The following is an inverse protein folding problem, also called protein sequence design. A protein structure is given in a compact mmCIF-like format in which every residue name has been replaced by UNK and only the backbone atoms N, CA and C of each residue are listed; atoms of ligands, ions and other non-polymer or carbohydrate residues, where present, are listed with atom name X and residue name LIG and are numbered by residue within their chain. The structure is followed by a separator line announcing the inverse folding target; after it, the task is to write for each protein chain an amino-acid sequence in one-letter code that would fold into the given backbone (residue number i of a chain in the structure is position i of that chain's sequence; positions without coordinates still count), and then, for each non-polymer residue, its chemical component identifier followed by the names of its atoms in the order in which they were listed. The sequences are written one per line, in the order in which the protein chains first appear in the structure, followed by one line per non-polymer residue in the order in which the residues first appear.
data_IF_004882706174
#
_entry.id   IF_004882706174
#
_cell.length_a   1.000
_cell.length_b   1.000
_cell.length_c   1.000
_cell.angle_alpha   90.00
_cell.angle_beta   90.00
_cell.angle_gamma   90.00
#
_symmetry.space_group_name_H-M   'P 1'
#
loop_
_entity.id
_entity.type
_entity.pdbx_description
1 polymer ?
#
# COMPACT_ATOMS: atom_id res chain seq x y z
N UNK A 1 -10.24 -10.09 7.89
CA UNK A 1 -9.72 -8.75 8.73
C UNK A 1 -9.23 -8.17 7.55
N UNK A 2 -8.82 -6.87 6.99
CA UNK A 2 -8.69 -6.48 5.59
C UNK A 2 -7.15 -6.43 5.98
N UNK A 3 -6.76 -5.72 7.40
CA UNK A 3 -5.04 -5.48 7.05
C UNK A 3 -4.95 -6.54 7.63
N UNK A 4 -4.98 -8.11 8.42
CA UNK A 4 -4.07 -9.03 8.69
C UNK A 4 -4.09 -9.60 7.46
N UNK A 5 -4.98 -9.87 6.17
CA UNK A 5 -5.08 -10.53 5.12
C UNK A 5 -3.91 -9.45 3.80
N UNK A 6 -3.92 -8.22 3.92
CA UNK A 6 -2.71 -7.51 3.23
C UNK A 6 -1.54 -7.78 3.80
N UNK A 7 -1.41 -7.44 5.10
CA UNK A 7 0.23 -7.28 5.47
C UNK A 7 0.65 -8.72 5.10
N UNK A 8 -0.07 -10.00 5.24
CA UNK A 8 0.34 -11.03 4.54
C UNK A 8 0.40 -11.27 3.33
N UNK A 9 -0.07 -10.89 2.37
CA UNK A 9 0.06 -10.23 1.02
C UNK A 9 1.48 -9.72 0.91
N UNK A 10 1.55 -8.71 1.37
CA UNK A 10 2.35 -7.47 1.42
C UNK A 10 4.05 -8.21 1.92
N UNK A 11 3.97 -9.40 2.75
CA UNK A 11 4.87 -10.20 3.03
C UNK A 11 5.40 -11.32 2.41
N UNK A 12 3.99 -11.89 1.52
CA UNK A 12 4.24 -12.80 0.75
C UNK A 12 5.16 -12.27 -0.49
N UNK A 13 4.71 -10.70 -1.48
CA UNK A 13 5.50 -9.96 -2.14
C UNK A 13 6.96 -9.73 -1.68
N UNK A 14 7.21 -9.00 -0.49
CA UNK A 14 8.03 -9.50 -0.10
C UNK A 14 9.44 -10.52 -0.50
N UNK A 15 8.70 -11.36 0.51
CA UNK A 15 9.51 -12.90 0.15
C UNK A 15 9.86 -13.42 -1.45
N UNK A 16 8.80 -13.28 -2.41
CA UNK A 16 8.69 -13.12 -3.37
C UNK A 16 9.90 -12.45 -4.19
N UNK A 17 10.16 -11.08 -3.69
CA UNK A 17 11.31 -10.19 -4.09
C UNK A 17 12.83 -10.58 -3.69
N UNK A 18 12.91 -11.02 -2.46
CA UNK A 18 13.97 -11.77 -1.84
C UNK A 18 14.38 -12.97 -2.84
N UNK A 19 13.57 -14.13 -2.55
CA UNK A 19 13.74 -14.91 -3.76
C UNK A 19 14.16 -15.23 -4.82
N UNK A 20 13.42 -14.01 -5.88
CA UNK A 20 13.74 -13.59 -7.22
C UNK A 20 15.48 -13.18 -7.40
N UNK A 21 15.86 -12.17 -6.05
CA UNK A 21 16.92 -11.84 -6.34
C UNK A 21 17.93 -12.98 -5.77
N UNK A 22 17.84 -13.99 -5.00
CA UNK A 22 18.46 -15.24 -4.61
C UNK A 22 18.41 -16.13 -5.87
N UNK A 23 17.88 -16.29 -6.30
CA UNK A 23 17.62 -16.91 -7.79
C UNK A 23 18.77 -16.68 -8.56
N UNK A 24 18.56 -15.27 -8.70
CA UNK A 24 19.72 -14.68 -9.58
C UNK A 24 21.32 -15.55 -9.93
N UNK A 25 21.98 -16.17 -8.58
CA UNK A 25 23.05 -16.97 -7.97
C UNK A 25 22.83 -18.03 -8.04
N UNK A 26 21.24 -18.45 -7.08
CA UNK A 26 20.92 -20.08 -6.78
C UNK A 26 19.76 -20.36 -7.42
N UNK A 27 19.49 -20.98 -8.90
CA UNK A 27 18.49 -21.64 -9.57
C UNK A 27 17.37 -22.43 -8.31
N UNK A 28 17.86 -23.06 -7.20
CA UNK A 28 17.19 -23.81 -6.66
C UNK A 28 16.33 -22.62 -5.60
N UNK A 29 16.07 -21.32 -5.63
CA UNK A 29 15.46 -20.29 -5.22
C UNK A 29 14.12 -20.01 -5.98
N UNK A 30 14.24 -20.46 -7.13
CA UNK A 30 12.92 -19.93 -7.99
C UNK A 30 11.57 -20.49 -7.90
N UNK A 31 11.80 -21.74 -6.93
CA UNK A 31 10.78 -23.18 -6.37
C UNK A 31 10.10 -21.92 -5.38
N UNK A 32 11.05 -21.42 -4.15
CA UNK A 32 10.66 -20.49 -3.83
C UNK A 32 9.73 -19.15 -3.82
N UNK A 33 10.42 -18.76 -5.08
CA UNK A 33 9.95 -17.60 -5.78
C UNK A 33 8.38 -17.52 -6.22
N UNK A 34 8.17 -19.28 -7.02
CA UNK A 34 7.13 -19.58 -7.76
C UNK A 34 5.94 -19.83 -6.15
N UNK A 35 6.46 -20.43 -4.80
CA UNK A 35 5.50 -20.62 -3.87
C UNK A 35 4.84 -19.07 -3.75
N UNK A 36 5.70 -18.37 -3.42
CA UNK A 36 5.32 -17.07 -2.80
C UNK A 36 4.41 -15.83 -3.71
N UNK A 37 5.03 -16.18 -4.95
CA UNK A 37 3.76 -15.90 -6.35
C UNK A 37 2.42 -16.39 -6.07
N UNK A 38 1.94 -17.42 -5.71
CA UNK A 38 1.20 -18.37 -5.80
C UNK A 38 0.59 -18.39 -4.28
N UNK A 39 1.10 -18.15 -3.21
CA UNK A 39 0.38 -17.68 -1.99
C UNK A 39 0.16 -16.19 -2.16
N UNK A 40 0.53 -15.35 -2.74
CA UNK A 40 -0.07 -13.76 -2.84
C UNK A 40 -0.96 -13.44 -3.76
N UNK A 41 -1.32 -14.35 -5.07
CA UNK A 41 -2.80 -14.39 -5.79
C UNK A 41 -3.62 -15.19 -5.07
N UNK A 42 -3.52 -15.90 -3.76
CA UNK A 42 -4.35 -16.50 -3.07
C UNK A 42 -4.56 -16.20 -2.34
N UNK A 43 -4.08 -15.53 -1.47
CA UNK A 43 -4.28 -14.05 -0.34
C UNK A 43 -5.05 -12.78 -1.31
N UNK A 44 -4.44 -12.30 -2.11
CA UNK A 44 -5.13 -11.20 -3.25
C UNK A 44 -6.79 -11.80 -3.53
N UNK A 45 -7.08 -13.18 -4.32
CA UNK A 45 -8.71 -13.39 -4.12
C UNK A 45 -9.61 -13.92 -3.32
N UNK A 46 -8.51 -14.30 -1.96
CA UNK A 46 -9.58 -14.27 -0.96
C UNK A 46 -9.97 -12.83 -0.82
N UNK A 47 -9.80 -11.67 -0.35
CA UNK A 47 -9.89 -10.72 -0.05
C UNK A 47 -10.83 -10.69 -0.92
N UNK A 48 -11.29 -10.95 -1.91
CA UNK A 48 -12.89 -10.90 -2.77
C UNK A 48 -13.66 -12.10 -2.83
N UNK A 49 -13.38 -13.70 -2.73
CA UNK A 49 -14.27 -14.50 -2.38
C UNK A 49 -13.54 -15.40 -1.29
N UNK A 50 -13.56 -15.32 0.08
CA UNK A 50 -13.04 -15.89 1.26
C UNK A 50 -13.57 -17.24 0.93
N UNK A 51 -13.10 -18.32 0.47
CA UNK A 51 -13.14 -19.34 0.43
C UNK A 51 -14.83 -20.61 -0.53
N UNK A 52 -15.07 -19.27 -1.56
CA UNK A 52 -16.13 -19.68 -2.43
C UNK A 52 -17.05 -19.27 -1.74
N UNK A 53 -17.52 -19.00 -0.62
CA UNK A 53 -18.66 -18.34 0.18
C UNK A 53 -19.36 -16.85 -0.11
N UNK A 54 -18.38 -15.83 -1.37
CA UNK A 54 -19.05 -14.98 -1.33
C UNK A 54 -18.61 -13.97 -0.04
N UNK A 55 -17.72 -14.10 0.34
CA UNK A 55 -17.46 -12.77 1.76
C UNK A 55 -16.10 -12.33 1.01
N UNK A 56 -16.71 -11.13 0.59
CA UNK A 56 -15.52 -10.23 0.60
C UNK A 56 -15.29 -8.70 1.43
N UNK A 57 -14.38 -8.54 1.14
CA UNK A 57 -13.56 -7.80 2.13
C UNK A 57 -13.74 -6.36 1.47
N UNK A 58 -13.80 -5.75 0.11
CA UNK A 58 -14.24 -4.97 -0.56
C UNK A 58 -15.91 -4.74 -0.68
N UNK A 59 -16.05 -3.67 0.12
CA UNK A 59 -17.60 -2.73 -0.38
C UNK A 59 -17.71 -2.33 -1.58
N UNK A 60 -18.70 -2.97 -2.94
CA UNK A 60 -19.05 -2.11 -3.84
C UNK A 60 -19.54 -1.28 -3.24
N UNK A 61 -20.66 -0.64 -2.69
CA UNK A 61 -21.40 0.62 -2.40
C UNK A 61 -20.52 1.46 -1.49
N UNK A 62 -19.43 1.57 -1.09
CA UNK A 62 -18.71 2.53 -0.55
C UNK A 62 -17.61 2.22 -1.67
N UNK A 63 -16.60 1.69 -2.01
CA UNK A 63 -15.99 1.05 -2.58
C UNK A 63 -14.48 1.44 -1.63
N UNK A 64 -14.36 0.56 -0.30
CA UNK A 64 -13.64 0.70 0.22
C UNK A 64 -13.92 -0.56 0.90
N UNK A 65 -12.12 -0.96 1.47
CA UNK A 65 -12.36 -2.12 2.46
C UNK A 65 -12.56 -1.99 3.45
N UNK A 66 -13.31 -3.08 4.46
CA UNK A 66 -13.83 -3.14 5.88
C UNK A 66 -13.29 -4.59 6.47
N UNK A 67 -13.75 -4.91 7.45
CA UNK A 67 -13.21 -6.10 8.38
C UNK A 67 -15.06 -6.59 7.66
N UNK A 68 -14.98 -8.08 8.03
CA UNK A 68 -16.54 -8.74 7.79
C UNK A 68 -16.42 -9.45 9.51
N UNK A 69 -17.37 -9.25 10.30
CA UNK A 69 -17.66 -10.09 11.19
C UNK A 69 -18.77 -11.33 10.55
N UNK A 70 -18.18 -12.23 10.95
CA UNK A 70 -18.94 -13.88 10.80
C UNK A 70 -19.82 -13.97 11.76
N UNK A 71 -21.14 -14.08 12.24
CA UNK A 71 -22.09 -14.20 13.18
C UNK A 71 -22.52 -15.53 13.18
N UNK A 72 -23.15 -16.09 14.50
CA UNK A 72 -23.55 -17.77 14.50
C UNK A 72 -24.68 -18.22 13.49
N UNK A 73 -25.06 -17.61 13.19
CA UNK A 73 -26.24 -17.74 12.11
C UNK A 73 -25.76 -17.34 10.92
N UNK A 74 -24.71 -17.84 10.28
CA UNK A 74 -23.90 -17.06 9.12
C UNK A 74 -24.21 -16.18 8.42
N UNK A 75 -24.83 -15.05 9.17
CA UNK A 75 -24.67 -13.62 8.90
C UNK A 75 -23.07 -13.15 8.71
N UNK A 76 -22.87 -12.27 7.72
CA UNK A 76 -21.48 -11.62 7.35
C UNK A 76 -22.62 -10.11 7.63
N UNK A 77 -21.58 -9.43 8.49
CA UNK A 77 -21.83 -7.87 8.52
C UNK A 77 -20.30 -7.01 8.26
N UNK A 78 -19.86 -6.10 7.51
CA UNK A 78 -19.22 -5.44 7.67
C UNK A 78 -19.04 -4.73 9.01
N UNK A 79 -18.45 -4.07 9.40
CA UNK A 79 -17.50 -3.27 9.91
C UNK A 79 -17.33 -1.89 9.54
N UNK A 80 -18.34 -1.59 9.22
CA UNK A 80 -18.27 -0.18 8.31
C UNK A 80 -17.21 1.16 9.11
N UNK A 81 -15.90 1.36 9.57
CA UNK A 81 -15.00 1.75 10.01
C UNK A 81 -14.31 2.45 8.73
N UNK A 82 -14.17 3.34 8.40
CA UNK A 82 -13.22 3.64 7.05
C UNK A 82 -11.89 4.14 8.23
N UNK A 83 -11.45 3.41 8.60
CA UNK A 83 -10.12 3.15 9.15
C UNK A 83 -8.37 3.05 8.29
N UNK A 84 -8.00 3.42 8.72
CA UNK A 84 -6.34 2.60 7.77
C UNK A 84 -6.43 1.18 7.59
N UNK A 85 -6.97 0.48 8.31
CA UNK A 85 -7.45 -0.77 8.17
C UNK A 85 -8.17 -0.70 7.08
N UNK A 86 -8.86 -0.05 6.05
CA UNK A 86 -8.80 0.03 4.74
C UNK A 86 -8.38 0.56 3.92
N UNK A 87 -7.20 1.15 4.14
CA UNK A 87 -5.68 1.39 3.49
C UNK A 87 -4.60 0.87 3.11
N UNK A 88 -4.86 -0.08 4.55
CA UNK A 88 -3.75 -1.13 3.74
C UNK A 88 -3.56 -1.96 2.73
N UNK A 89 -4.57 -2.34 2.22
CA UNK A 89 -4.22 -3.49 1.13
C UNK A 89 -3.15 -2.58 -0.17
N UNK A 90 -3.67 -1.06 0.05
CA UNK A 90 -2.98 -0.35 -1.01
C UNK A 90 -1.54 -0.38 -1.04
N UNK A 91 -0.94 -1.08 0.65
CA UNK A 91 0.77 -1.44 0.73
C UNK A 91 1.47 -2.61 0.03
N UNK A 92 0.06 -3.57 -0.83
CA UNK A 92 0.55 -5.14 -0.84
C UNK A 92 0.53 -4.42 -2.45
N UNK A 93 2.01 -4.10 -2.77
CA UNK A 93 2.32 -4.22 -4.35
C UNK A 93 3.81 -4.39 -4.58
N UNK A 94 4.02 -5.36 -6.03
CA UNK A 94 5.20 -5.83 -5.99
C UNK A 94 5.28 -5.69 -8.06
N UNK A 95 6.50 -5.49 -8.52
CA UNK A 95 6.87 -5.24 -10.15
C UNK A 95 7.13 -6.38 -10.57
N UNK A 96 7.33 -7.11 -11.38
CA UNK A 96 8.12 -8.00 -12.17
C UNK A 96 8.38 -7.53 -13.30
N UNK A 97 9.68 -7.10 -13.60
CA UNK A 97 10.28 -7.07 -14.30
C UNK A 97 10.46 -7.47 -15.40
N UNK A 98 10.49 -7.85 -16.79
CA UNK A 98 10.70 -9.02 -17.64
C UNK A 98 12.18 -9.21 -17.87
N UNK A 99 12.69 -8.52 -17.69
CA UNK A 99 14.52 -8.57 -17.58
C UNK A 99 14.84 -9.83 -16.58
N UNK A 100 14.40 -9.37 -15.29
CA UNK A 100 14.41 -9.93 -13.95
C UNK A 100 14.02 -11.79 -14.35
N UNK A 101 12.19 -11.17 -14.91
CA UNK A 101 12.01 -12.77 -14.81
C UNK A 101 12.35 -13.92 -16.43
N UNK A 102 12.70 -13.33 -17.30
CA UNK A 102 13.00 -13.67 -18.29
C UNK A 102 14.60 -14.76 -17.62
N UNK A 103 15.61 -14.18 -17.27
CA UNK A 103 16.31 -15.07 -16.60
C UNK A 103 15.90 -16.25 -15.79
N UNK A 104 15.19 -16.52 -15.29
CA UNK A 104 14.66 -16.95 -14.42
C UNK A 104 13.47 -18.51 -15.08
N UNK A 105 13.84 -19.37 -16.10
CA UNK A 105 12.90 -20.07 -16.45
C UNK A 105 11.95 -21.32 -15.61
N UNK A 106 12.28 -21.50 -14.71
CA UNK A 106 11.94 -22.21 -13.74
C UNK A 106 10.49 -21.59 -13.52
N UNK A 107 10.85 -20.23 -12.42
CA UNK A 107 10.04 -19.51 -12.19
C UNK A 107 9.00 -18.84 -13.43
N UNK A 108 9.45 -18.69 -14.59
CA UNK A 108 8.69 -17.53 -15.42
C UNK A 108 7.64 -18.48 -16.11
N UNK A 109 8.31 -19.93 -16.47
CA UNK A 109 6.90 -20.97 -16.72
C UNK A 109 6.20 -21.36 -16.03
N UNK A 110 6.44 -22.13 -14.57
CA UNK A 110 5.42 -21.58 -13.38
C UNK A 110 4.59 -20.82 -13.42
N UNK A 111 4.77 -19.30 -13.16
CA UNK A 111 3.70 -18.07 -13.02
C UNK A 111 2.89 -18.34 -14.82
N UNK A 112 3.69 -18.02 -15.44
CA UNK A 112 2.78 -18.00 -17.10
C UNK A 112 1.86 -19.16 -17.00
N UNK A 113 1.71 -20.49 -16.46
CA UNK A 113 0.64 -21.90 -16.15
C UNK A 113 0.03 -21.13 -15.45
N UNK A 114 0.70 -20.91 -14.51
CA UNK A 114 -0.42 -20.30 -13.14
C UNK A 114 -1.34 -19.29 -13.83
N UNK A 115 -1.48 -18.25 -14.35
CA UNK A 115 -1.98 -17.30 -14.99
C UNK A 115 -2.87 -17.42 -15.67
N UNK A 116 -2.04 -18.67 -16.62
CA UNK A 116 -3.15 -19.30 -18.11
C UNK A 116 -4.20 -20.31 -17.37
N UNK A 117 -3.42 -20.82 -16.58
CA UNK A 117 -4.78 -22.27 -16.19
C UNK A 117 -5.75 -21.73 -15.07
N UNK A 118 -5.44 -20.73 -14.12
CA UNK A 118 -6.35 -19.97 -12.74
C UNK A 118 -6.83 -18.77 -13.64
N UNK A 119 -7.66 -18.56 -14.22
CA UNK A 119 -8.38 -17.38 -14.67
C UNK A 119 -8.48 -16.36 -13.35
N UNK A 120 -9.46 -16.56 -12.57
CA UNK A 120 -9.70 -16.59 -11.12
C UNK A 120 -9.19 -15.19 -10.42
N UNK A 121 -7.58 -15.73 -10.65
CA UNK A 121 -6.35 -15.42 -10.39
C UNK A 121 -6.11 -13.75 -11.10
N UNK A 122 -6.47 -13.64 -12.34
CA UNK A 122 -5.87 -12.80 -13.06
C UNK A 122 -6.06 -11.68 -12.38
N UNK A 123 -7.25 -10.88 -12.35
CA UNK A 123 -7.18 -9.69 -11.87
C UNK A 123 -6.45 -9.17 -10.36
N UNK A 124 -5.76 -9.89 -10.21
CA UNK A 124 -4.44 -9.49 -8.95
C UNK A 124 -3.36 -9.17 -9.64
N UNK A 125 -3.25 -9.81 -11.29
CA UNK A 125 -2.20 -9.28 -11.98
C UNK A 125 -2.42 -8.83 -13.21
N UNK A 126 -1.97 -7.68 -13.16
CA UNK A 126 -1.84 -6.30 -14.36
C UNK A 126 -0.41 -6.67 -14.88
N UNK A 127 -0.93 -7.01 -16.41
CA UNK A 127 0.10 -7.09 -17.51
C UNK A 127 0.46 -5.79 -17.84
N UNK A 128 1.49 -5.45 -18.97
CA UNK A 128 1.93 -4.26 -19.45
C UNK A 128 2.53 -4.71 -20.27
N UNK A 129 2.67 -4.69 -21.95
CA UNK A 129 3.47 -4.89 -22.52
C UNK A 129 3.97 -3.22 -22.81
N UNK A 130 5.71 -3.90 -22.76
CA UNK A 130 6.84 -2.67 -23.43
C UNK A 130 6.86 -2.63 -24.92
N UNK A 131 7.52 -0.94 -25.07
CA UNK A 131 7.69 -1.17 -26.36
C UNK A 131 9.09 -2.16 -27.07
N UNK A 132 10.02 -2.64 -26.02
CA UNK A 132 10.64 -3.35 -26.32
C UNK A 132 10.18 -5.09 -26.60
N UNK A 133 9.06 -5.28 -26.58
CA UNK A 133 8.29 -6.61 -26.21
C UNK A 133 8.33 -7.78 -25.26
N UNK A 134 8.84 -7.13 -23.66
CA UNK A 134 8.90 -7.52 -22.64
C UNK A 134 7.40 -7.26 -21.88
N UNK A 135 7.51 -7.91 -20.78
CA UNK A 135 5.97 -8.00 -20.68
C UNK A 135 6.33 -7.68 -19.26
N UNK A 136 6.12 -6.42 -18.64
CA UNK A 136 6.33 -6.38 -16.97
C UNK A 136 4.76 -6.18 -16.67
N UNK A 137 4.95 -7.20 -15.35
CA UNK A 137 3.75 -7.94 -14.41
C UNK A 137 3.46 -6.84 -13.17
N UNK A 138 2.49 -6.49 -12.42
CA UNK A 138 1.98 -5.71 -11.50
C UNK A 138 1.09 -6.50 -10.77
N UNK A 139 2.05 -7.06 -9.46
CA UNK A 139 1.01 -7.81 -8.66
C UNK A 139 0.53 -6.82 -7.38
N UNK A 140 -0.82 -6.27 -7.40
CA UNK A 140 -1.39 -5.96 -6.55
C UNK A 140 -2.82 -6.50 -5.41
N UNK A 141 -3.00 -6.47 -4.59
CA UNK A 141 -4.41 -6.59 -3.61
C UNK A 141 -5.24 -5.94 -4.22
N UNK A 142 -5.01 -4.37 -4.63
CA UNK A 142 -6.31 -3.19 -5.19
C UNK A 142 -5.49 -3.55 -6.78
N UNK A 143 -6.44 -3.68 -6.80
CA UNK A 143 -7.42 -3.56 -8.68
C UNK A 143 -7.27 -2.37 -8.90
N UNK A 144 -6.83 -2.02 -10.27
CA UNK A 144 -6.40 -1.09 -11.50
C UNK A 144 -8.54 -0.55 -11.08
N UNK A 145 -9.75 -1.17 -11.15
CA UNK A 145 -11.00 -0.70 -10.71
C UNK A 145 -11.36 0.17 -9.41
N UNK A 146 -11.20 -0.42 -8.43
CA UNK A 146 -10.76 -0.21 -6.88
C UNK A 146 -10.06 0.87 -6.52
N UNK A 147 -8.56 1.15 -7.76
CA UNK A 147 -7.27 1.90 -6.91
C UNK A 147 -7.45 3.28 -6.92
N UNK A 148 -8.57 3.68 -8.14
CA UNK A 148 -9.54 5.41 -7.73
C UNK A 148 -10.09 5.41 -7.24
N UNK A 149 -11.46 4.69 -6.81
CA UNK A 149 -12.50 4.40 -5.39
C UNK A 149 -11.61 4.87 -3.87
N UNK A 150 -10.65 4.01 -3.76
CA UNK A 150 -10.15 4.02 -2.54
C UNK A 150 -9.19 5.35 -2.38
N UNK A 151 -9.04 6.12 -3.62
CA UNK A 151 -7.53 6.52 -3.06
C UNK A 151 -8.58 8.36 -3.19
N UNK A 152 -9.94 8.08 -4.08
CA UNK A 152 -10.75 9.17 -3.67
C UNK A 152 -11.14 9.05 -2.14
N UNK A 153 -10.96 8.78 -1.37
CA UNK A 153 -11.68 8.67 0.23
C UNK A 153 -10.26 9.07 0.71
N UNK A 154 -8.82 8.62 0.52
CA UNK A 154 -8.00 8.93 1.09
C UNK A 154 -7.52 9.79 1.15
N UNK A 155 -7.46 10.65 -0.20
CA UNK A 155 -7.38 11.91 -0.99
C UNK A 155 -8.55 12.86 0.00
N UNK A 156 -9.54 12.49 0.05
CA UNK A 156 -10.47 13.76 0.67
C UNK A 156 -10.14 14.39 1.96
N UNK A 157 -10.63 15.79 2.19
CA UNK A 157 -10.28 16.43 3.05
C UNK A 157 -11.05 16.31 4.42
N UNK A 158 -12.31 15.80 4.23
CA UNK A 158 -13.10 15.88 4.94
C UNK A 158 -13.42 14.05 5.11
N UNK A 159 -12.14 13.90 4.73
CA UNK A 159 -12.29 12.28 4.91
C UNK A 159 -11.16 12.30 5.87
N UNK A 160 -9.61 11.30 5.29
CA UNK A 160 -8.80 10.39 5.69
C UNK A 160 -7.41 12.01 5.49
N UNK A 161 -7.28 12.28 4.52
CA UNK A 161 -6.49 13.79 4.57
C UNK A 161 -6.25 15.00 4.74
N UNK A 162 -5.22 15.58 6.22
CA UNK A 162 -5.60 16.15 6.65
C UNK A 162 -4.36 17.73 6.32
N UNK A 163 -4.07 18.45 6.69
CA UNK A 163 -2.65 18.98 6.04
C UNK A 163 -1.65 18.40 6.96
N UNK A 164 -1.95 17.48 7.78
CA UNK A 164 -0.65 17.25 8.36
C UNK A 164 -0.22 15.82 8.12
N UNK A 165 -1.14 14.74 7.12
CA UNK A 165 -0.99 13.52 7.15
C UNK A 165 -2.01 13.26 6.80
N UNK A 166 -2.23 11.70 6.70
CA UNK A 166 -3.56 10.89 6.69
C UNK A 166 -4.02 10.09 8.21
N UNK A 167 -5.45 10.35 8.25
CA UNK A 167 -5.72 9.77 9.65
C UNK A 167 -5.93 8.51 9.75
N UNK A 168 -6.12 8.31 11.23
CA UNK A 168 -6.01 6.75 11.13
C UNK A 168 -7.56 6.62 10.93
N UNK A 169 -8.67 7.28 11.57
CA UNK A 169 -9.77 7.13 11.10
C UNK A 169 -10.56 8.56 10.20
N UNK A 170 -11.37 7.65 8.89
CA UNK A 170 -11.73 9.35 8.46
C UNK A 170 -12.40 10.51 9.32
N UNK A 171 -12.14 11.54 9.23
CA UNK A 171 -13.06 12.44 9.88
C UNK A 171 -14.77 12.38 9.36
N UNK A 172 -14.99 11.57 8.54
CA UNK A 172 -16.95 11.60 8.32
C UNK A 172 -17.34 10.74 9.45
N UNK A 173 -16.51 10.12 10.04
CA UNK A 173 -17.61 9.61 11.59
C UNK A 173 -17.20 10.71 13.03
N UNK A 174 -16.81 12.19 12.45
CA UNK A 174 -16.79 12.85 13.41
C UNK A 174 -18.99 12.81 13.54
N UNK A 175 -19.04 13.24 12.33
CA UNK A 175 -20.50 13.62 12.46
C UNK A 175 -21.41 12.04 12.13
N UNK A 176 -20.93 11.06 12.33
CA UNK A 176 -21.27 9.55 11.52
C UNK A 176 -20.01 8.64 12.30
N UNK A 177 -20.64 8.61 13.35
CA UNK A 177 -20.03 7.30 14.65
C UNK A 177 -20.29 6.23 14.07
N UNK A 178 -19.61 5.26 14.10
CA UNK A 178 -20.21 3.49 13.45
C UNK A 178 -20.41 2.85 14.83
N UNK A 179 -21.66 3.16 14.81
CA UNK A 179 -22.41 2.12 15.67
C UNK A 179 -22.40 0.77 15.64
N UNK A 180 -22.42 -0.60 16.33
CA UNK A 180 -22.10 -1.92 16.15
C UNK A 180 -22.98 -2.75 17.66
N UNK A 181 -24.27 -3.12 17.06
CA UNK A 181 -25.63 -3.89 18.11
C UNK A 181 -25.07 -5.26 18.20
N UNK A 182 -24.39 -5.54 19.30
CA UNK A 182 -24.71 -7.07 19.28
C UNK A 182 -24.80 -7.60 20.77
N UNK A 183 -25.47 -8.89 20.81
CA UNK A 183 -25.90 -9.21 22.13
C UNK A 183 -26.21 -8.58 22.73
N UNK A 184 -26.97 -7.10 22.45
CA UNK A 184 -27.98 -6.39 23.59
C UNK A 184 -26.41 -5.43 24.03
N UNK A 185 -25.32 -5.53 23.43
CA UNK A 185 -24.18 -4.17 23.68
C UNK A 185 -23.95 -3.64 22.65
N UNK A 186 -23.94 -1.88 23.01
CA UNK A 186 -23.95 -1.46 21.67
C UNK A 186 -22.18 -1.12 22.14
N UNK A 187 -21.80 -1.18 21.07
CA UNK A 187 -20.44 -0.59 20.13
C UNK A 187 -20.46 0.57 19.50
N UNK A 188 -19.49 1.18 19.94
CA UNK A 188 -19.19 2.47 19.15
C UNK A 188 -17.86 3.22 18.58
N UNK A 189 -17.42 3.20 17.45
CA UNK A 189 -16.11 4.10 17.34
C UNK A 189 -16.48 4.92 17.26
N UNK A 190 -16.24 6.51 17.08
CA UNK A 190 -15.83 7.86 17.40
C UNK A 190 -14.58 8.49 16.84
N UNK A 191 -15.09 9.38 15.91
CA UNK A 191 -13.84 9.96 15.38
C UNK A 191 -13.38 10.80 16.38
N UNK A 192 -11.81 10.33 17.15
CA UNK A 192 -11.28 11.35 18.16
C UNK A 192 -9.59 11.71 17.98
N UNK A 193 -9.33 12.34 17.32
CA UNK A 193 -8.41 13.20 16.49
C UNK A 193 -6.95 13.37 17.51
N UNK A 194 -7.22 12.89 18.71
CA UNK A 194 -5.96 13.29 19.82
C UNK A 194 -6.21 12.34 20.92
N UNK A 195 -6.35 12.26 21.92
CA UNK A 195 -6.64 11.34 22.81
C UNK A 195 -8.08 10.52 23.21
N UNK A 196 -8.05 9.69 23.75
CA UNK A 196 -9.01 8.22 23.33
C UNK A 196 -9.71 8.84 24.65
N UNK A 197 -11.11 8.91 24.81
CA UNK A 197 -12.79 9.37 25.29
C UNK A 197 -12.63 7.75 26.22
N UNK A 198 -11.73 6.60 25.94
CA UNK A 198 -12.16 5.22 26.69
C UNK A 198 -10.94 4.78 27.06
N UNK A 199 -10.56 4.16 28.48
CA UNK A 199 -9.33 3.10 28.76
C UNK A 199 -9.43 2.05 28.41
N UNK A 200 -9.54 2.12 27.24
CA UNK A 200 -9.14 0.98 26.34
C UNK A 200 -7.66 1.21 25.77
N UNK A 201 -6.99 -0.30 26.20
CA UNK A 201 -5.52 -0.26 25.95
C UNK A 201 -4.59 0.83 26.32
N UNK A 202 -5.23 1.45 27.70
CA UNK A 202 -4.21 1.95 28.47
C UNK A 202 -4.50 3.77 28.54
N UNK A 203 -5.86 3.74 27.88
CA UNK A 203 -5.80 5.36 28.43
C UNK A 203 -5.59 6.94 27.39
N UNK A 204 -4.20 6.16 27.08
CA UNK A 204 -4.00 7.82 26.00
C UNK A 204 -3.46 6.83 24.63
N UNK A 205 -3.49 5.27 24.26
CA UNK A 205 -3.16 5.11 23.14
C UNK A 205 -4.49 5.50 22.15
N UNK A 206 -4.59 5.78 20.82
CA UNK A 206 -5.58 5.68 20.08
C UNK A 206 -5.33 5.92 18.62
N UNK A 207 -6.26 4.92 18.00
CA UNK A 207 -6.32 4.76 16.64
C UNK A 207 -7.29 5.47 15.83
N UNK A 208 -8.07 6.19 16.80
CA UNK A 208 -9.75 6.82 16.18
C UNK A 208 -9.40 8.09 15.36
N UNK A 209 -8.64 8.32 15.00
CA UNK A 209 -8.38 9.49 14.50
C UNK A 209 -6.98 10.44 14.20
N UNK A 210 -5.85 10.10 15.01
CA UNK A 210 -4.78 10.61 14.98
C UNK A 210 -3.93 10.28 14.18
N UNK A 211 -3.01 11.04 13.26
CA UNK A 211 -1.62 11.13 12.22
C UNK A 211 -0.29 9.68 13.36
N UNK A 212 -0.36 8.37 12.40
CA UNK A 212 0.17 7.73 12.81
C UNK A 212 1.83 7.95 11.45
N UNK A 213 2.87 8.49 12.29
CA UNK A 213 3.90 8.51 11.14
C UNK A 213 4.34 6.81 10.19
N UNK A 214 4.75 5.81 11.16
CA UNK A 214 4.69 4.84 10.21
C UNK A 214 3.68 4.43 9.13
N UNK A 215 1.82 4.29 9.14
CA UNK A 215 1.47 4.75 8.19
C UNK A 215 1.50 5.69 7.46
N UNK A 216 1.76 6.62 7.25
CA UNK A 216 2.04 7.80 6.65
C UNK A 216 3.07 7.84 6.13
N UNK A 217 4.50 6.85 6.46
CA UNK A 217 5.94 6.68 5.95
C UNK A 217 5.80 6.06 4.53
N UNK A 218 4.81 4.77 5.34
CA UNK A 218 4.45 4.07 4.42
C UNK A 218 3.58 4.37 2.60
N UNK A 219 2.73 5.18 3.19
CA UNK A 219 1.63 6.33 2.10
C UNK A 219 1.94 7.22 1.23
N UNK A 220 3.36 8.28 2.07
CA UNK A 220 3.41 9.53 1.56
C UNK A 220 4.90 9.77 1.44
N UNK A 221 5.88 8.97 1.42
CA UNK A 221 7.17 9.53 1.53
C UNK A 221 7.77 10.30 -0.12
N UNK A 222 7.08 9.50 -1.50
CA UNK A 222 8.09 9.76 -2.56
C UNK A 222 7.64 11.35 -2.86
N UNK A 223 6.38 11.92 -2.47
CA UNK A 223 6.09 13.26 -3.06
C UNK A 223 7.54 13.89 -2.18
N UNK A 224 8.59 14.11 -1.42
CA UNK A 224 9.90 15.41 -0.89
C UNK A 224 10.36 14.93 -2.57
N UNK A 225 10.77 13.85 -3.36
CA UNK A 225 11.84 13.60 -4.07
C UNK A 225 10.76 14.00 -5.25
N UNK A 226 9.58 14.36 -5.33
CA UNK A 226 8.98 14.69 -7.03
C UNK A 226 9.32 16.64 -6.88
N UNK A 227 8.86 16.45 -8.18
CA UNK A 227 8.23 18.22 -8.86
C UNK A 227 6.88 18.33 -8.41
N UNK A 228 6.90 19.39 -7.29
CA UNK A 228 5.73 19.99 -7.48
C UNK A 228 4.93 21.06 -8.55
N UNK A 229 3.80 21.56 -8.49
CA UNK A 229 3.36 22.07 -10.11
C UNK A 229 3.98 23.25 -10.55
N UNK A 230 5.13 24.41 -9.71
CA UNK A 230 6.10 24.88 -9.68
C UNK A 230 7.09 24.74 -10.48
N UNK A 231 7.34 23.73 -10.76
CA UNK A 231 8.72 22.52 -10.82
C UNK A 231 9.66 22.50 -9.83
N UNK A 232 9.85 22.56 -8.77
CA UNK A 232 10.13 22.87 -7.68
C UNK A 232 10.42 21.17 -6.90
N UNK A 233 11.70 20.83 -6.48
CA UNK A 233 11.53 19.67 -5.55
C UNK A 233 11.86 19.76 -4.22
N UNK A 234 10.96 19.22 -3.23
CA UNK A 234 11.27 19.73 -1.78
C UNK A 234 12.72 19.12 -0.92
N UNK A 235 13.24 18.07 -1.49
CA UNK A 235 14.20 18.04 -1.14
C UNK A 235 15.69 19.10 -1.16
N UNK A 236 15.43 19.85 -2.00
CA UNK A 236 16.39 21.18 -2.51
C UNK A 236 16.07 21.89 -1.60
N UNK A 237 15.13 22.22 -0.94
CA UNK A 237 14.49 23.57 -0.07
C UNK A 237 15.06 24.72 -0.84
N UNK A 238 15.25 25.93 -0.37
CA UNK A 238 15.64 27.41 -0.99
C UNK A 238 17.34 27.11 -1.84
N UNK A 239 17.53 26.07 -1.84
CA UNK A 239 19.06 26.15 -3.04
C UNK A 239 18.76 26.21 -4.31
N UNK A 240 18.34 27.50 -4.86
CA UNK A 240 17.97 27.12 -6.10
C UNK A 240 18.71 27.37 -6.96
N UNK A 241 20.24 26.86 -7.00
CA UNK A 241 21.06 26.04 -7.82
C UNK A 241 20.36 24.68 -8.22
N UNK A 242 20.10 23.49 -7.17
CA UNK A 242 19.59 22.66 -7.21
C UNK A 242 18.21 22.97 -7.76
N UNK A 243 17.51 23.58 -7.79
CA UNK A 243 15.86 23.43 -8.08
C UNK A 243 16.18 24.14 -9.80
N UNK A 244 16.64 24.83 -10.50
CA UNK A 244 17.06 25.82 -11.73
C UNK A 244 17.82 25.35 -12.94
N UNK A 245 19.14 24.66 -12.45
CA UNK A 245 20.49 24.60 -13.12
C UNK A 245 20.09 23.17 -13.89
N UNK A 246 20.11 23.53 -14.99
CA UNK A 246 20.12 22.44 -15.93
C UNK A 246 20.88 21.17 -15.78
N UNK A 247 22.57 21.58 -15.29
CA UNK A 247 23.02 20.62 -15.22
C UNK A 247 22.79 19.79 -13.78
N UNK A 248 22.03 20.49 -12.65
CA UNK A 248 22.29 19.96 -11.55
C UNK A 248 20.91 19.47 -11.12
N UNK A 249 19.88 19.86 -11.95
CA UNK A 249 18.10 19.92 -11.08
C UNK A 249 17.93 18.39 -11.61
N UNK A 250 18.55 18.02 -12.31
CA UNK A 250 18.16 16.26 -12.15
C UNK A 250 18.90 15.34 -11.51
N UNK A 251 19.63 15.64 -10.80
CA UNK A 251 20.63 14.97 -9.88
C UNK A 251 20.68 14.71 -8.62
N UNK A 252 19.34 13.80 -8.29
CA UNK A 252 18.90 13.58 -6.65
C UNK A 252 19.31 13.38 -5.93
N UNK A 253 19.80 14.12 -4.72
CA UNK A 253 20.83 13.67 -3.84
C UNK A 253 19.96 12.98 -2.37
N UNK A 254 20.72 12.50 -2.13
CA UNK A 254 19.98 11.68 -0.77
C UNK A 254 20.37 12.25 0.20
N UNK A 255 19.46 12.97 1.57
CA UNK A 255 20.17 13.32 2.51
C UNK A 255 19.84 12.74 3.58
N UNK A 256 20.76 12.65 4.87
CA UNK A 256 20.70 12.34 6.55
C UNK A 256 19.14 12.51 7.12
N UNK A 257 18.41 13.67 6.98
CA UNK A 257 17.64 14.01 7.43
C UNK A 257 16.71 15.04 6.83
N UNK A 258 15.42 15.09 7.35
CA UNK A 258 14.75 16.39 6.63
C UNK A 258 14.37 17.59 7.44
N UNK A 259 14.24 18.49 6.63
CA UNK A 259 13.45 19.83 7.56
C UNK A 259 11.83 19.21 7.89
N UNK A 260 11.27 19.24 8.64
CA UNK A 260 10.33 18.74 9.31
C UNK A 260 9.06 19.74 8.55
N UNK A 261 8.96 20.96 8.33
CA UNK A 261 8.11 21.80 7.56
C UNK A 261 7.75 21.98 6.39
N UNK A 262 9.45 22.23 5.65
CA UNK A 262 9.57 21.84 4.27
C UNK A 262 9.81 20.98 3.59
N UNK A 263 10.25 20.17 3.93
CA UNK A 263 10.61 18.50 3.56
C UNK A 263 12.07 18.48 3.09
N UNK A 264 12.80 19.91 2.87
CA UNK A 264 14.28 20.51 2.41
C UNK A 264 15.42 19.09 3.07
N UNK A 265 16.52 18.58 2.36
CA UNK A 265 17.28 17.55 2.86
C UNK A 265 18.77 18.37 3.68
N UNK A 266 18.72 17.78 4.89
CA UNK A 266 19.76 18.19 5.74
C UNK A 266 20.58 17.20 6.31
N UNK A 267 22.11 18.02 6.65
CA UNK A 267 23.12 16.63 6.87
C UNK A 267 24.08 15.89 5.95
N UNK A 268 24.74 15.17 5.59
CA UNK A 268 25.19 14.47 4.76
C UNK A 268 24.67 14.48 3.54
N UNK A 269 24.76 14.14 2.38
CA UNK A 269 23.85 14.62 1.31
C UNK A 269 24.11 13.52 0.38
N UNK A 270 25.01 12.57 0.70
CA UNK A 270 24.71 11.27 -0.30
C UNK A 270 24.72 10.03 0.53
N UNK A 271 23.77 10.03 1.34
CA UNK A 271 23.46 8.98 2.24
C UNK A 271 22.32 8.28 1.84
N UNK A 272 23.26 6.74 0.95
CA UNK A 272 22.36 5.74 0.52
C UNK A 272 22.05 4.70 1.71
N UNK A 273 22.00 4.87 2.61
CA UNK A 273 21.48 4.58 3.84
C UNK A 273 19.73 4.07 4.08
N UNK A 274 19.24 4.29 5.04
CA UNK A 274 18.07 4.70 5.09
C UNK A 274 16.99 5.28 4.23
N UNK A 275 17.79 6.91 3.94
CA UNK A 275 17.41 7.30 2.53
C UNK A 275 16.83 6.63 1.46
N UNK A 276 17.66 5.96 1.21
CA UNK A 276 17.63 4.98 -0.41
C UNK A 276 16.61 3.85 -0.08
N UNK A 277 15.78 3.47 1.04
CA UNK A 277 14.64 3.35 1.26
C UNK A 277 13.41 3.79 0.57
N UNK A 278 13.71 5.20 0.09
CA UNK A 278 12.77 6.06 -0.83
C UNK A 278 12.89 5.47 -2.51
N UNK A 279 14.08 5.09 -3.14
CA UNK A 279 14.09 4.49 -4.03
C UNK A 279 13.43 3.15 -4.33
N UNK A 280 13.19 2.65 -3.13
CA UNK A 280 12.41 1.28 -3.23
C UNK A 280 10.89 1.55 -2.85
N UNK A 281 10.35 2.96 -2.40
CA UNK A 281 8.90 3.47 -2.81
C UNK A 281 8.80 4.40 -3.51
N UNK A 282 9.77 4.80 -4.34
CA UNK A 282 9.62 5.55 -6.04
C UNK A 282 9.67 4.33 -6.87
N UNK A 283 10.44 3.16 -7.01
CA UNK A 283 10.07 1.76 -7.50
C UNK A 283 8.49 1.45 -7.41
N UNK A 284 8.05 1.19 -6.34
CA UNK A 284 6.81 0.45 -5.82
C UNK A 284 5.67 2.05 -6.28
N UNK A 285 6.01 3.19 -6.47
CA UNK A 285 5.04 4.53 -6.82
C UNK A 285 5.03 4.77 -8.03
N UNK A 286 6.30 4.69 -8.72
CA UNK A 286 6.46 5.58 -9.94
C UNK A 286 6.38 4.22 -11.43
N UNK A 287 5.47 3.17 -11.60
CA UNK A 287 4.79 2.81 -12.38
C UNK A 287 3.54 2.93 -12.78
N UNK A 288 3.25 4.37 -12.61
CA UNK A 288 2.13 4.72 -13.31
C UNK A 288 2.33 6.23 -14.00
N UNK A 289 3.30 5.92 -14.81
CA UNK A 289 3.02 6.91 -15.75
C UNK A 289 3.34 5.77 -17.23
#
# INVERSE_FOLDING_TARGET
QSDGTSWMGMYCLNMLAIALELAREAPAYEGVASKFFEHFVHIAHAMHDRGGEGIELWDDADGFFYDVLHLPDNRHQYLKVRSLVGLIPLLAVETLEPDAVDKLPGFKRRMEWFIRNRPEFREHVETVERPDGGVRRLLSIVTREQLPRVLRLMLDEGEFLSPHGIRAVSQYHRDHPYVLHVNGTEHRVDYEPAESSTGLFGGNSNWRGPIWFPINYLLRLTRIFLRDPQGRRPVYGGTEKFQTDPAWRDLVLFYEYFHGDNGAGIGASHQTGWTALVAKLLQQSGEAR
#
